data_IF_806524259087
#
_entry.id   IF_806524259087
#
_cell.length_a   1.000
_cell.length_b   1.000
_cell.length_c   1.000
_cell.angle_alpha   90.00
_cell.angle_beta   90.00
_cell.angle_gamma   90.00
#
_symmetry.space_group_name_H-M   'P 1'
#
loop_
_entity.id
_entity.type
_entity.pdbx_description
1 polymer ?
#
# COMPACT_ATOMS: atom_id res chain seq x y z
N UNK A 1 3.33 -23.08 -20.31
CA UNK A 1 5.07 -24.29 -19.98
C UNK A 1 4.14 -24.88 -18.46
N UNK A 2 3.67 -25.83 -18.50
CA UNK A 2 3.67 -26.26 -17.04
C UNK A 2 4.16 -27.70 -17.12
N UNK A 3 5.11 -28.77 -16.34
CA UNK A 3 5.28 -29.55 -16.06
C UNK A 3 4.38 -30.40 -14.63
N UNK A 4 4.21 -31.46 -15.00
CA UNK A 4 3.50 -32.54 -13.47
C UNK A 4 4.52 -31.85 -12.04
N UNK A 5 5.22 -32.47 -12.26
CA UNK A 5 6.93 -32.30 -11.10
C UNK A 5 7.54 -31.33 -11.15
N UNK A 6 7.60 -30.83 -9.80
CA UNK A 6 7.76 -29.29 -9.16
C UNK A 6 9.03 -29.32 -9.61
N UNK A 7 10.08 -30.28 -9.58
CA UNK A 7 11.49 -30.14 -9.67
C UNK A 7 11.70 -29.95 -11.19
N UNK A 8 11.28 -30.83 -12.19
CA UNK A 8 11.02 -30.52 -13.82
C UNK A 8 10.60 -28.55 -14.17
N UNK A 9 9.33 -28.61 -13.38
CA UNK A 9 9.14 -27.20 -13.41
C UNK A 9 10.02 -26.17 -13.25
N UNK A 10 10.90 -25.78 -12.07
CA UNK A 10 12.00 -25.64 -11.66
C UNK A 10 13.06 -25.23 -12.48
N UNK A 11 13.64 -26.89 -13.62
CA UNK A 11 13.91 -26.59 -14.75
C UNK A 11 13.96 -25.91 -15.94
N UNK A 12 12.44 -26.51 -16.28
CA UNK A 12 12.09 -25.50 -17.15
C UNK A 12 12.57 -23.95 -16.96
N UNK A 13 12.03 -23.56 -15.72
CA UNK A 13 12.01 -21.94 -15.58
C UNK A 13 13.55 -21.39 -16.29
N UNK A 14 14.36 -22.14 -15.39
CA UNK A 14 15.84 -22.19 -15.53
C UNK A 14 16.14 -21.76 -16.89
N UNK A 15 16.07 -23.72 -17.80
CA UNK A 15 16.38 -23.10 -19.23
C UNK A 15 15.73 -21.92 -20.11
N UNK A 16 14.45 -21.83 -19.61
CA UNK A 16 13.68 -20.62 -20.01
C UNK A 16 14.46 -19.40 -20.27
N UNK A 17 14.56 -18.91 -18.79
CA UNK A 17 15.37 -17.46 -18.36
C UNK A 17 16.87 -17.75 -19.29
N UNK A 18 17.67 -19.01 -19.56
CA UNK A 18 18.64 -18.98 -20.00
C UNK A 18 18.86 -18.51 -21.26
N UNK A 19 17.58 -18.79 -22.35
CA UNK A 19 17.18 -18.57 -23.69
C UNK A 19 16.63 -17.17 -24.09
N UNK A 20 15.36 -17.13 -23.22
CA UNK A 20 14.19 -15.75 -23.28
C UNK A 20 15.66 -14.36 -22.91
N UNK A 21 16.81 -14.66 -21.64
CA UNK A 21 17.37 -13.82 -20.95
C UNK A 21 18.41 -12.63 -22.21
N UNK A 22 18.59 -13.47 -22.85
CA UNK A 22 19.76 -13.12 -23.73
C UNK A 22 18.59 -12.33 -25.34
N UNK A 23 17.13 -12.26 -24.85
CA UNK A 23 17.01 -11.75 -26.43
C UNK A 23 17.00 -10.33 -26.49
N UNK A 24 17.34 -9.37 -25.78
CA UNK A 24 17.81 -7.82 -25.54
C UNK A 24 16.93 -6.85 -24.95
N UNK A 25 17.18 -5.93 -24.42
CA UNK A 25 16.03 -5.09 -23.73
C UNK A 25 14.71 -4.83 -24.16
N UNK A 26 14.38 -4.83 -25.41
CA UNK A 26 13.02 -4.87 -25.91
C UNK A 26 12.34 -6.08 -26.01
N UNK A 27 12.85 -7.23 -25.66
CA UNK A 27 11.89 -8.52 -25.20
C UNK A 27 12.01 -8.99 -23.80
N UNK A 28 13.07 -8.79 -23.27
CA UNK A 28 13.04 -8.88 -21.38
C UNK A 28 12.01 -8.45 -20.97
N UNK A 29 12.08 -7.44 -21.73
CA UNK A 29 10.55 -6.60 -20.73
C UNK A 29 9.34 -7.44 -20.95
N UNK A 30 9.00 -7.83 -21.73
CA UNK A 30 7.68 -8.75 -21.86
C UNK A 30 7.72 -10.45 -21.68
N UNK A 31 8.82 -10.92 -21.83
CA UNK A 31 9.50 -12.25 -21.67
C UNK A 31 10.10 -12.63 -20.14
N UNK A 32 10.58 -11.54 -19.22
CA UNK A 32 11.21 -11.97 -18.01
C UNK A 32 9.38 -11.83 -16.86
N UNK A 33 8.80 -10.69 -16.75
CA UNK A 33 8.17 -10.67 -15.90
C UNK A 33 6.73 -11.74 -15.59
N UNK A 34 6.50 -12.79 -17.24
CA UNK A 34 5.74 -13.87 -16.61
C UNK A 34 6.79 -15.02 -16.17
N UNK A 35 7.52 -15.09 -16.47
CA UNK A 35 8.93 -16.26 -16.31
C UNK A 35 8.37 -16.28 -14.60
N UNK A 36 8.90 -14.47 -13.90
CA UNK A 36 8.54 -14.64 -12.37
C UNK A 36 7.56 -14.72 -11.57
N UNK A 37 6.67 -14.70 -12.24
CA UNK A 37 5.34 -15.06 -11.63
C UNK A 37 5.18 -16.48 -11.79
N UNK A 38 5.52 -17.48 -12.77
CA UNK A 38 5.71 -18.98 -12.95
C UNK A 38 6.69 -19.04 -11.54
N UNK A 39 7.40 -18.42 -11.57
CA UNK A 39 8.30 -18.90 -10.31
C UNK A 39 8.06 -18.77 -8.80
N UNK A 40 6.71 -17.65 -9.16
CA UNK A 40 5.89 -17.32 -7.39
C UNK A 40 4.53 -18.73 -7.12
N UNK A 41 4.11 -18.55 -8.19
CA UNK A 41 3.27 -19.84 -8.55
C UNK A 41 3.97 -21.31 -8.23
N UNK A 42 5.56 -21.30 -8.74
CA UNK A 42 5.86 -22.45 -8.49
C UNK A 42 6.69 -22.56 -7.07
N UNK A 43 6.72 -21.62 -6.24
CA UNK A 43 7.18 -21.44 -4.52
C UNK A 43 5.81 -22.28 -3.80
N UNK A 44 4.59 -21.33 -4.01
CA UNK A 44 3.43 -21.63 -3.86
C UNK A 44 3.01 -23.30 -3.51
N UNK A 45 3.17 -24.00 -4.86
CA UNK A 45 3.08 -25.31 -5.07
C UNK A 45 4.66 -25.73 -4.16
N UNK A 46 5.12 -25.70 -4.07
CA UNK A 46 6.23 -26.14 -2.77
C UNK A 46 5.78 -26.23 -1.72
N UNK A 47 5.03 -24.91 -1.16
CA UNK A 47 4.03 -25.10 0.16
C UNK A 47 3.05 -26.36 0.07
N UNK A 48 2.29 -26.35 -0.75
CA UNK A 48 1.34 -27.29 -0.93
C UNK A 48 1.98 -28.82 -0.91
N UNK A 49 3.41 -29.09 -0.89
CA UNK A 49 3.96 -30.02 -0.85
C UNK A 49 5.04 -29.88 0.21
N UNK A 50 4.29 -29.27 1.23
CA UNK A 50 5.56 -29.58 2.54
C UNK A 50 5.32 -30.66 3.13
N UNK A 51 4.41 -31.91 2.93
CA UNK A 51 4.72 -32.66 3.89
C UNK A 51 5.09 -34.15 3.14
N UNK A 52 5.81 -33.89 1.73
CA UNK A 52 6.26 -34.89 1.14
C UNK A 52 7.72 -34.54 0.43
N UNK A 53 8.00 -32.88 0.55
CA UNK A 53 9.57 -33.13 0.40
C UNK A 53 10.18 -32.09 1.22
N UNK A 54 11.08 -32.85 2.03
CA UNK A 54 11.54 -32.39 3.54
C UNK A 54 12.49 -30.79 2.76
N UNK A 55 12.47 -30.80 1.28
CA UNK A 55 13.65 -29.76 0.99
C UNK A 55 12.56 -28.32 0.60
N UNK A 56 11.69 -28.22 0.31
CA UNK A 56 10.30 -27.47 0.25
C UNK A 56 11.35 -25.85 0.55
N UNK A 57 11.68 -25.74 1.65
CA UNK A 57 11.91 -24.49 1.96
C UNK A 57 13.17 -24.00 1.12
N UNK A 58 14.39 -24.76 1.12
CA UNK A 58 15.18 -24.75 0.64
C UNK A 58 15.47 -24.86 -0.70
N UNK A 59 13.97 -25.33 -1.74
CA UNK A 59 13.58 -25.04 -3.53
C UNK A 59 13.03 -23.54 -3.24
N UNK A 60 12.11 -23.16 -2.07
CA UNK A 60 11.56 -21.97 -2.29
C UNK A 60 12.77 -20.75 -1.92
N UNK A 61 13.86 -20.85 -1.24
CA UNK A 61 15.18 -20.06 -1.02
C UNK A 61 15.12 -19.68 -2.64
N UNK A 62 15.96 -21.12 -3.28
CA UNK A 62 16.39 -20.96 -4.74
C UNK A 62 15.58 -19.91 -5.66
N UNK A 63 14.20 -20.20 -5.91
CA UNK A 63 13.24 -19.70 -6.31
C UNK A 63 13.04 -18.32 -5.99
N UNK A 64 12.95 -17.73 -4.99
CA UNK A 64 13.28 -16.44 -4.74
C UNK A 64 14.46 -16.03 -4.87
N UNK A 65 15.76 -16.00 -5.09
CA UNK A 65 17.05 -16.21 -5.61
C UNK A 65 16.85 -15.72 -7.08
N UNK A 66 16.25 -17.32 -8.19
CA UNK A 66 15.66 -16.86 -9.46
C UNK A 66 15.16 -15.38 -9.33
N UNK A 67 13.98 -15.42 -8.90
CA UNK A 67 13.46 -14.13 -9.10
C UNK A 67 14.03 -13.26 -8.75
N UNK A 68 14.62 -12.71 -8.23
CA UNK A 68 15.57 -11.72 -7.55
C UNK A 68 16.59 -11.37 -9.01
N UNK A 69 16.89 -12.42 -9.18
CA UNK A 69 18.32 -12.18 -10.27
C UNK A 69 17.55 -12.07 -11.33
N UNK A 70 16.58 -12.07 -12.02
CA UNK A 70 15.22 -12.07 -13.23
C UNK A 70 14.88 -10.80 -13.18
N UNK A 71 14.25 -10.31 -11.99
CA UNK A 71 14.11 -8.65 -11.67
C UNK A 71 15.00 -7.95 -12.15
N UNK A 72 16.39 -8.11 -11.21
CA UNK A 72 17.74 -7.56 -11.58
C UNK A 72 18.21 -7.45 -12.91
N UNK A 73 17.77 -8.33 -13.89
CA UNK A 73 18.07 -8.38 -15.43
C UNK A 73 16.78 -6.78 -16.45
N UNK A 74 16.16 -6.93 -15.43
CA UNK A 74 14.82 -6.07 -16.12
C UNK A 74 15.49 -4.68 -15.17
N UNK A 75 16.40 -4.22 -14.29
CA UNK A 75 16.54 -3.02 -13.69
C UNK A 75 17.86 -3.10 -14.75
N UNK A 76 18.93 -3.52 -15.08
CA UNK A 76 19.81 -3.72 -16.01
C UNK A 76 19.36 -3.16 -17.34
N UNK A 77 18.19 -3.21 -17.81
CA UNK A 77 17.57 -3.16 -18.69
C UNK A 77 16.74 -1.58 -18.81
N UNK A 78 17.38 -0.66 -17.87
CA UNK A 78 16.58 0.67 -17.40
C UNK A 78 15.18 0.53 -17.61
N UNK A 79 14.40 -0.64 -16.58
CA UNK A 79 13.06 -0.22 -16.32
C UNK A 79 12.91 -0.06 -14.87
N UNK A 80 11.90 0.71 -14.41
CA UNK A 80 11.82 0.65 -12.80
C UNK A 80 10.15 0.06 -12.48
N UNK A 81 9.51 0.64 -13.01
CA UNK A 81 8.08 0.56 -12.89
C UNK A 81 7.30 -0.48 -12.88
N UNK A 82 8.10 -2.00 -13.69
CA UNK A 82 7.83 -2.87 -13.71
C UNK A 82 8.85 -3.75 -12.85
N UNK A 83 10.08 -4.36 -12.52
CA UNK A 83 10.45 -4.39 -11.20
C UNK A 83 10.04 -4.15 -9.92
N UNK A 84 9.70 -2.99 -9.84
CA UNK A 84 9.41 -2.61 -8.64
C UNK A 84 8.27 -3.31 -8.04
N UNK A 85 6.84 -2.83 -9.19
CA UNK A 85 5.74 -3.89 -8.77
C UNK A 85 6.31 -6.00 -8.48
N UNK A 86 7.01 -6.72 -9.28
CA UNK A 86 7.53 -7.25 -9.30
C UNK A 86 8.19 -7.70 -7.66
N UNK A 87 8.60 -6.89 -7.20
CA UNK A 87 9.11 -7.18 -6.03
C UNK A 87 8.47 -6.79 -5.22
N UNK A 88 7.33 -6.16 -5.02
CA UNK A 88 6.24 -6.11 -4.43
C UNK A 88 5.40 -7.40 -4.35
N UNK A 89 5.35 -8.00 -5.57
CA UNK A 89 4.54 -9.63 -5.52
C UNK A 89 5.28 -10.29 -4.91
N UNK A 90 6.73 -10.09 -5.32
CA UNK A 90 7.28 -11.63 -4.23
C UNK A 90 7.48 -11.02 -2.84
N UNK A 91 7.59 -10.14 -2.13
CA UNK A 91 7.55 -9.81 -0.73
C UNK A 91 5.97 -10.28 -0.54
N UNK A 92 4.88 -9.77 -0.84
CA UNK A 92 3.48 -10.52 -0.59
C UNK A 92 3.63 -12.04 -0.79
N UNK A 93 4.35 -12.93 -1.89
CA UNK A 93 4.50 -14.09 -1.73
C UNK A 93 4.97 -14.70 -0.74
N UNK A 94 6.22 -14.09 -0.33
CA UNK A 94 7.28 -14.83 0.86
C UNK A 94 6.90 -14.66 1.81
N UNK A 95 5.72 -13.77 2.05
CA UNK A 95 5.30 -13.17 3.24
C UNK A 95 3.94 -14.09 3.63
N UNK A 96 3.24 -14.70 2.31
CA UNK A 96 2.36 -15.54 2.47
C UNK A 96 3.00 -16.70 3.19
N UNK A 97 3.99 -17.18 1.83
CA UNK A 97 4.49 -19.30 1.91
C UNK A 97 5.37 -19.16 3.48
N UNK A 98 5.97 -18.36 3.89
CA UNK A 98 6.62 -18.76 5.42
C UNK A 98 7.74 -20.04 5.33
N UNK A 99 8.33 -19.68 4.35
CA UNK A 99 9.55 -20.69 4.45
C UNK A 99 10.64 -20.42 5.36
N UNK A 100 11.43 -21.13 5.93
CA UNK A 100 12.58 -20.54 6.27
C UNK A 100 13.59 -19.99 5.86
N UNK A 101 13.49 -18.30 6.90
CA UNK A 101 14.31 -17.02 6.31
C UNK A 101 13.19 -16.48 5.16
N UNK A 102 11.88 -16.61 5.24
CA UNK A 102 11.00 -15.35 4.29
C UNK A 102 10.85 -14.49 4.47
N UNK A 103 10.99 -13.68 5.52
CA UNK A 103 11.08 -12.25 6.08
C UNK A 103 12.02 -11.55 5.86
N UNK A 104 13.53 -12.00 5.73
CA UNK A 104 14.46 -11.69 5.25
C UNK A 104 14.39 -11.44 3.75
N UNK A 105 13.80 -12.28 3.22
CA UNK A 105 13.35 -12.32 1.73
C UNK A 105 12.54 -10.87 1.36
N UNK A 106 11.55 -10.82 2.19
CA UNK A 106 10.58 -9.98 1.91
C UNK A 106 10.77 -8.71 2.31
N UNK A 107 11.79 -8.35 3.58
CA UNK A 107 12.32 -7.29 3.67
C UNK A 107 13.61 -6.78 2.42
N UNK A 108 13.92 -7.93 1.80
CA UNK A 108 14.78 -7.61 0.85
C UNK A 108 14.15 -6.62 -0.25
N UNK A 109 13.46 -7.67 -0.61
CA UNK A 109 12.51 -7.09 -1.62
C UNK A 109 11.39 -5.84 -1.36
N UNK A 110 10.91 -5.83 -0.64
CA UNK A 110 10.84 -4.21 -0.07
C UNK A 110 11.36 -3.49 -0.13
N UNK A 111 12.90 -3.54 0.12
CA UNK A 111 14.24 -2.93 0.14
C UNK A 111 14.25 -1.96 -1.31
N UNK A 112 14.09 -3.00 -2.16
CA UNK A 112 14.53 -3.49 -3.66
C UNK A 112 13.66 -2.27 -4.51
N UNK A 113 12.48 -2.40 -4.03
CA UNK A 113 10.91 -1.68 -4.41
C UNK A 113 11.17 -0.10 -4.05
N UNK A 114 11.44 -0.17 -2.76
CA UNK A 114 11.79 1.74 -2.21
C UNK A 114 13.39 2.29 -2.85
N UNK A 115 14.52 1.16 -2.76
CA UNK A 115 15.66 1.99 -3.93
C UNK A 115 15.21 2.21 -5.29
N UNK A 116 13.88 1.57 -6.30
CA UNK A 116 14.25 1.70 -7.31
C UNK A 116 12.89 3.04 -7.33
N UNK A 117 12.26 3.04 -6.23
CA UNK A 117 11.10 4.37 -6.04
C UNK A 117 11.84 5.90 -6.24
N UNK A 118 12.60 5.09 -5.10
CA UNK A 118 13.57 6.56 -4.88
C UNK A 118 14.23 7.26 -5.94
N UNK A 119 15.27 6.37 -6.79
CA UNK A 119 16.29 6.35 -7.48
C UNK A 119 15.76 6.61 -9.29
N UNK A 120 14.57 5.89 -9.65
CA UNK A 120 14.66 5.83 -10.86
C UNK A 120 13.57 6.68 -11.40
N UNK A 121 11.62 6.72 -10.46
CA UNK A 121 10.81 6.93 -10.62
C UNK A 121 11.06 8.83 -10.01
N UNK A 122 11.01 9.13 -11.73
CA UNK A 122 10.63 10.74 -11.16
C UNK A 122 9.47 11.57 -11.85
N UNK A 123 8.79 10.68 -12.51
CA UNK A 123 7.69 11.23 -12.92
C UNK A 123 6.23 11.55 -11.43
N UNK A 124 5.79 12.79 -11.35
CA UNK A 124 5.09 12.96 -10.06
C UNK A 124 3.78 12.20 -10.12
N UNK A 125 2.85 11.72 -11.08
CA UNK A 125 1.66 10.97 -11.11
C UNK A 125 2.59 9.15 -10.60
N UNK A 126 3.56 8.74 -11.35
CA UNK A 126 3.79 7.60 -11.13
C UNK A 126 4.29 7.77 -10.10
N UNK A 127 4.93 8.70 -9.19
CA UNK A 127 5.48 8.81 -7.85
C UNK A 127 4.26 8.30 -6.59
N UNK A 128 3.06 9.21 -6.48
CA UNK A 128 1.98 9.08 -5.48
C UNK A 128 1.54 7.34 -6.01
N UNK A 129 1.42 6.89 -7.43
CA UNK A 129 0.89 5.69 -7.93
C UNK A 129 1.51 4.26 -6.92
N UNK A 130 2.81 4.71 -6.98
CA UNK A 130 3.97 3.62 -7.41
C UNK A 130 3.64 3.75 -5.27
N UNK A 131 3.95 4.74 -4.62
CA UNK A 131 4.21 5.01 -2.85
C UNK A 131 3.15 4.37 -2.48
N UNK A 132 1.82 5.07 -3.36
CA UNK A 132 0.26 4.43 -2.94
C UNK A 132 0.62 2.41 -3.20
N UNK A 133 1.35 1.94 -3.90
CA UNK A 133 0.75 0.38 -3.73
C UNK A 133 2.18 -0.42 -2.95
N UNK A 134 3.16 0.80 -3.12
CA UNK A 134 3.98 0.20 -1.38
C UNK A 134 3.46 -0.22 -0.75
N UNK A 135 2.51 1.14 -0.23
CA UNK A 135 1.87 1.29 1.47
C UNK A 135 0.85 0.09 1.14
N UNK A 136 0.33 -0.23 -0.31
CA UNK A 136 -0.75 -0.83 0.26
C UNK A 136 -0.66 -2.28 0.25
N UNK A 137 0.42 -2.76 -0.20
CA UNK A 137 1.40 -4.11 -0.60
C UNK A 137 1.66 -4.29 1.27
N UNK A 138 2.43 -3.33 1.66
CA UNK A 138 2.78 -3.57 2.99
C UNK A 138 1.87 -3.37 3.98
N UNK A 139 0.90 -2.96 3.99
CA UNK A 139 -0.01 -2.98 4.71
C UNK A 139 -1.43 -4.26 4.72
N UNK A 140 -0.89 -5.05 3.62
CA UNK A 140 -1.34 -6.47 3.55
C UNK A 140 -0.54 -7.88 4.21
N UNK A 141 0.50 -7.29 4.18
CA UNK A 141 1.79 -8.53 4.68
C UNK A 141 2.14 -8.39 6.46
N UNK A 142 2.03 -9.60 6.76
CA UNK A 142 1.37 -9.89 8.32
C UNK A 142 2.87 -10.57 8.70
N UNK A 143 4.10 -10.86 7.59
CA UNK A 143 5.11 -11.65 8.31
C UNK A 143 5.78 -10.59 8.94
N UNK A 144 6.28 -9.94 9.33
CA UNK A 144 7.50 -9.18 9.45
C UNK A 144 6.94 -8.90 11.39
N UNK A 145 8.56 -9.25 11.93
CA UNK A 145 8.16 -8.88 13.32
C UNK A 145 8.51 -6.93 13.52
N UNK A 146 7.84 -6.68 14.34
CA UNK A 146 7.82 -5.16 14.68
C UNK A 146 9.41 -4.84 14.62
N UNK A 147 10.17 -5.08 14.79
CA UNK A 147 11.94 -4.65 14.82
C UNK A 147 11.55 -4.10 12.86
N UNK A 148 11.54 -5.08 11.81
CA UNK A 148 11.33 -4.66 10.82
C UNK A 148 10.24 -3.75 10.41
N UNK A 149 9.38 -4.13 11.09
CA UNK A 149 7.87 -3.39 10.74
C UNK A 149 8.16 -2.08 11.01
N UNK A 150 8.39 -1.48 12.05
CA UNK A 150 8.13 -0.17 12.32
C UNK A 150 9.30 0.67 11.43
N UNK A 151 10.33 0.03 10.66
CA UNK A 151 10.98 1.22 9.82
C UNK A 151 10.30 1.26 8.63
N UNK A 152 9.83 0.25 8.41
CA UNK A 152 9.28 0.01 6.84
C UNK A 152 8.09 1.46 6.96
N UNK A 153 7.32 1.37 8.11
CA UNK A 153 6.07 2.55 8.22
C UNK A 153 6.74 3.69 8.51
N UNK A 154 7.78 4.26 8.95
CA UNK A 154 8.48 5.16 8.69
C UNK A 154 8.47 5.45 7.97
N UNK A 155 9.16 4.52 6.50
CA UNK A 155 9.81 4.60 5.39
C UNK A 155 8.89 5.14 4.20
N UNK A 156 7.76 4.41 4.61
CA UNK A 156 6.38 4.91 3.77
C UNK A 156 6.03 6.14 4.06
N UNK A 157 5.83 7.12 4.96
CA UNK A 157 5.87 7.85 5.90
C UNK A 157 6.31 9.38 5.57
N UNK A 158 7.88 8.85 5.56
CA UNK A 158 8.98 9.98 4.83
C UNK A 158 8.64 9.92 3.33
N UNK A 159 8.58 8.82 2.75
CA UNK A 159 8.57 8.70 1.13
C UNK A 159 6.94 9.29 0.57
N UNK A 160 6.06 9.54 1.42
CA UNK A 160 4.94 10.07 0.62
C UNK A 160 4.67 11.52 1.07
N UNK A 161 5.47 11.94 2.62
CA UNK A 161 5.96 13.54 3.15
C UNK A 161 6.94 13.80 2.12
N UNK A 162 7.79 13.19 1.06
CA UNK A 162 8.80 14.02 0.04
C UNK A 162 8.08 13.89 -1.10
N UNK A 163 6.81 13.51 -1.61
CA UNK A 163 5.93 13.85 -2.59
C UNK A 163 6.15 15.52 -3.57
N UNK A 164 6.36 15.65 -4.24
CA UNK A 164 6.71 17.05 -5.37
C UNK A 164 5.40 18.20 -4.90
N UNK A 165 4.34 17.74 -4.76
CA UNK A 165 3.21 17.89 -4.76
C UNK A 165 2.15 17.80 -3.53
N UNK A 166 2.20 19.10 -3.27
CA UNK A 166 1.43 19.21 -1.69
C UNK A 166 0.14 18.61 -2.09
N UNK A 167 -1.09 18.14 -2.82
CA UNK A 167 -2.40 17.80 -2.81
C UNK A 167 -1.66 15.76 -2.98
N UNK A 168 -0.28 15.28 -3.45
CA UNK A 168 -0.26 14.25 -3.56
C UNK A 168 0.61 13.63 -2.29
N UNK A 169 0.89 14.43 -1.65
CA UNK A 169 1.80 14.46 -0.15
C UNK A 169 0.83 14.54 1.09
N UNK A 170 -0.78 14.87 0.81
CA UNK A 170 -1.46 15.13 1.72
C UNK A 170 -2.09 13.80 1.56
N UNK A 171 -2.51 12.81 0.10
CA UNK A 171 -3.07 11.69 0.08
C UNK A 171 -2.06 10.63 0.47
N UNK A 172 -0.89 10.89 0.11
CA UNK A 172 0.41 9.51 0.24
C UNK A 172 0.23 9.61 2.21
N UNK A 173 0.80 10.56 2.88
CA UNK A 173 0.31 10.78 4.13
C UNK A 173 -0.79 10.35 4.77
N UNK A 174 -2.22 10.69 4.40
CA UNK A 174 -3.37 9.94 5.07
C UNK A 174 -2.97 8.61 4.56
N UNK A 175 -3.10 7.76 3.44
CA UNK A 175 -2.77 6.80 3.05
C UNK A 175 -1.98 6.13 4.10
N UNK A 176 -0.68 6.10 4.61
CA UNK A 176 -0.13 5.66 5.56
C UNK A 176 -0.77 5.16 6.96
N UNK A 177 -1.63 5.90 7.30
CA UNK A 177 -2.75 6.05 8.74
C UNK A 177 -3.19 4.70 8.62
N UNK A 178 -3.09 3.96 7.43
CA UNK A 178 -3.41 2.61 7.24
C UNK A 178 -2.59 1.88 7.95
N UNK A 179 -1.07 1.93 7.69
CA UNK A 179 0.17 1.18 8.02
C UNK A 179 -0.04 1.17 9.45
N UNK A 180 -0.79 2.01 10.63
CA UNK A 180 -0.56 2.42 11.81
C UNK A 180 -2.22 1.56 12.62
N UNK A 181 -2.67 1.79 11.95
CA UNK A 181 -3.84 1.27 11.92
C UNK A 181 -4.43 -0.37 11.82
N UNK A 182 -4.71 -0.90 10.66
CA UNK A 182 -4.98 -2.76 9.85
C UNK A 182 -3.70 -3.02 9.58
N UNK A 183 -2.40 -2.44 9.38
CA UNK A 183 -1.04 -3.28 9.18
C UNK A 183 -1.38 -4.26 10.89
N UNK A 184 -0.67 -5.65 10.20
CA UNK A 184 -0.22 -7.01 10.92
C UNK A 184 1.04 -7.26 11.55
N UNK A 185 1.38 -7.21 12.32
CA UNK A 185 2.77 -7.62 12.70
C UNK A 185 2.61 -9.41 13.20
N UNK A 186 4.03 -9.84 13.35
CA UNK A 186 4.08 -11.57 13.45
C UNK A 186 3.52 -11.36 15.11
N UNK A 187 4.44 -10.73 15.59
CA UNK A 187 3.80 -10.62 17.18
C UNK A 187 2.29 -10.18 17.44
N UNK A 188 1.57 -9.85 16.73
CA UNK A 188 0.28 -9.58 16.68
C UNK A 188 -0.92 -10.53 16.87
N UNK A 189 -0.29 -11.83 16.40
CA UNK A 189 -0.83 -12.84 15.83
C UNK A 189 -2.04 -13.28 14.93
N UNK A 190 -2.22 -12.02 14.15
CA UNK A 190 -3.07 -11.90 12.72
C UNK A 190 -4.28 -10.83 13.56
N UNK A 191 -4.18 -10.01 14.48
CA UNK A 191 -4.46 -8.69 15.11
C UNK A 191 -3.63 -7.58 14.14
N UNK A 192 -4.91 -6.50 14.31
CA UNK A 192 -4.50 -5.14 13.80
C UNK A 192 -3.59 -4.50 14.69
N UNK A 193 -2.48 -3.65 14.80
CA UNK A 193 -1.83 -2.93 15.21
C UNK A 193 -2.16 -2.41 16.40
N UNK A 194 -3.26 -1.10 15.76
CA UNK A 194 -4.51 -0.48 15.76
C UNK A 194 -3.78 0.79 17.21
N UNK A 195 -2.68 1.80 16.57
CA UNK A 195 -1.79 2.75 16.99
C UNK A 195 -2.63 3.92 16.78
N UNK A 196 -3.60 3.71 17.56
CA UNK A 196 -4.53 5.39 17.69
C UNK A 196 -3.75 6.72 17.33
N UNK A 197 -2.22 6.59 17.98
CA UNK A 197 -1.54 8.00 18.37
C UNK A 197 -1.11 8.21 16.91
N UNK A 198 -0.41 7.46 16.42
CA UNK A 198 0.07 7.47 14.92
C UNK A 198 -1.16 8.00 14.13
N UNK A 199 -2.11 7.13 14.09
CA UNK A 199 -2.86 7.91 13.11
C UNK A 199 -3.36 8.82 12.79
N UNK A 200 -3.49 9.57 14.22
CA UNK A 200 -4.35 10.80 14.44
C UNK A 200 -2.74 11.91 13.76
N UNK A 201 -1.28 11.46 14.20
CA UNK A 201 -0.69 12.66 14.04
C UNK A 201 -0.74 12.70 12.15
N UNK A 202 -0.89 11.25 11.74
CA UNK A 202 -0.66 11.50 10.07
C UNK A 202 -1.79 12.05 9.45
N UNK A 203 -2.89 12.04 10.35
CA UNK A 203 -4.15 12.73 9.57
C UNK A 203 -4.06 13.91 10.15
N UNK A 204 -3.28 14.77 11.05
CA UNK A 204 -2.71 15.62 11.38
C UNK A 204 -2.28 16.49 10.66
N UNK A 205 -1.35 15.76 10.34
CA UNK A 205 -0.19 15.94 9.04
C UNK A 205 -0.93 15.70 8.00
N UNK A 206 -1.59 15.55 7.26
CA UNK A 206 -2.36 15.19 6.40
C UNK A 206 -3.36 17.04 5.98
N UNK A 207 -3.94 16.87 7.00
CA UNK A 207 -4.74 18.22 7.71
C UNK A 207 -3.58 19.85 7.33
N UNK A 208 -2.24 19.56 7.89
CA UNK A 208 -1.65 20.42 7.89
C UNK A 208 -1.31 20.64 6.35
N UNK A 209 -0.94 19.65 5.81
CA UNK A 209 -0.50 20.14 4.09
C UNK A 209 -1.62 20.52 2.93
N UNK A 210 -3.08 20.15 3.56
CA UNK A 210 -3.91 20.26 3.09
C UNK A 210 -4.09 22.05 3.10
N UNK A 211 -3.80 22.44 4.10
CA UNK A 211 -3.98 23.71 4.55
C UNK A 211 -2.76 24.50 3.91
N UNK A 212 -1.65 24.18 3.42
CA UNK A 212 -1.07 24.89 2.50
C UNK A 212 -0.93 24.60 0.85
N UNK A 213 -1.71 23.83 0.40
CA UNK A 213 -2.59 23.97 -0.72
C UNK A 213 -2.84 25.63 -1.00
N UNK A 214 -2.51 26.44 -2.25
CA UNK A 214 -2.92 27.39 -2.48
C UNK A 214 -4.08 27.68 -3.44
N UNK A 215 -4.42 26.46 -3.61
CA UNK A 215 -5.80 26.38 -4.47
C UNK A 215 -7.05 25.36 -3.69
N UNK A 216 -7.55 26.87 -3.52
CA UNK A 216 -8.91 26.64 -2.47
C UNK A 216 -10.25 25.52 -2.85
N UNK A 217 -10.28 25.15 -3.81
CA UNK A 217 -10.97 23.96 -4.72
C UNK A 217 -10.65 22.98 -4.15
N UNK A 218 -9.04 22.78 -4.88
CA UNK A 218 -7.95 21.84 -4.04
C UNK A 218 -7.90 21.33 -2.66
N UNK A 219 -8.01 22.67 -1.98
CA UNK A 219 -8.15 22.71 -0.18
C UNK A 219 -9.34 21.67 0.00
N UNK A 220 -10.37 22.42 -0.53
CA UNK A 220 -12.17 22.20 0.14
C UNK A 220 -12.13 20.56 -0.26
N UNK A 221 -11.84 20.17 -1.43
CA UNK A 221 -11.38 18.62 -1.64
C UNK A 221 -10.92 17.81 -0.85
N UNK A 222 -9.65 18.29 -0.46
CA UNK A 222 -8.78 17.43 0.48
C UNK A 222 -9.10 17.51 1.96
N UNK A 223 -9.61 18.35 2.37
CA UNK A 223 -10.67 18.28 3.54
C UNK A 223 -11.66 17.44 3.66
N UNK A 224 -12.37 17.66 3.03
CA UNK A 224 -13.68 16.50 2.33
C UNK A 224 -12.83 14.97 2.13
N UNK A 225 -11.42 14.53 1.57
CA UNK A 225 -11.41 13.31 1.47
C UNK A 225 -10.79 13.18 3.00
N UNK A 226 -10.52 13.88 3.42
CA UNK A 226 -9.39 13.74 5.03
C UNK A 226 -10.66 13.51 5.87
N UNK A 227 -12.04 14.21 6.13
CA UNK A 227 -12.70 13.88 6.82
C UNK A 227 -13.65 12.34 6.52
N UNK A 228 -13.47 12.20 5.44
CA UNK A 228 -13.56 10.22 4.62
C UNK A 228 -12.60 9.68 5.70
N UNK A 229 -11.33 9.97 5.70
CA UNK A 229 -10.33 9.22 6.36
C UNK A 229 -10.49 9.67 8.24
N UNK A 230 -11.27 9.98 8.61
CA UNK A 230 -11.31 10.26 10.09
C UNK A 230 -12.61 9.29 10.43
N UNK A 231 -13.72 9.64 9.32
CA UNK A 231 -15.12 8.68 9.68
C UNK A 231 -14.70 7.21 9.73
N UNK A 232 -13.62 7.26 8.31
CA UNK A 232 -13.51 5.43 8.54
C UNK A 232 -12.62 4.83 9.53
N UNK A 233 -11.57 5.67 9.92
CA UNK A 233 -10.77 5.34 11.57
C UNK A 233 -12.03 5.41 12.82
N UNK A 234 -12.87 6.30 13.04
CA UNK A 234 -13.85 6.68 13.80
C UNK A 234 -14.72 5.17 13.50
N UNK A 235 -15.43 4.82 12.41
CA UNK A 235 -15.90 3.80 12.26
C UNK A 235 -15.35 2.60 12.42
N UNK A 236 -14.03 2.56 13.11
CA UNK A 236 -13.12 1.53 12.97
C UNK A 236 -12.92 1.29 14.39
N UNK A 237 -13.57 2.04 15.44
CA UNK A 237 -12.99 2.16 17.12
C UNK A 237 -12.23 2.37 16.98
N UNK A 238 -11.30 3.52 16.57
CA UNK A 238 -10.14 4.60 16.95
C UNK A 238 -10.69 5.60 17.68
N UNK A 239 -10.50 5.41 19.39
CA UNK A 239 -10.91 6.19 20.57
C UNK A 239 -10.59 7.84 20.22
N UNK A 240 -8.99 7.63 19.58
CA UNK A 240 -8.80 9.26 19.24
C UNK A 240 -9.11 9.88 18.15
N UNK A 241 -10.25 9.49 17.61
CA UNK A 241 -11.13 9.98 16.84
C UNK A 241 -12.56 10.51 17.64
N UNK A 242 -12.37 11.78 17.76
CA UNK A 242 -13.76 11.77 18.24
C UNK A 242 -14.94 12.72 17.14
N UNK A 243 -16.02 13.18 17.30
CA UNK A 243 -17.20 13.38 17.15
C UNK A 243 -16.55 15.20 16.89
N UNK A 244 -16.15 15.48 18.31
CA UNK A 244 -15.63 17.09 18.50
C UNK A 244 -14.86 17.53 17.10
N UNK A 245 -13.49 16.52 16.33
CA UNK A 245 -12.83 16.68 15.34
C UNK A 245 -13.47 16.80 14.02
N UNK A 246 -14.81 16.02 14.04
CA UNK A 246 -15.39 15.85 13.00
C UNK A 246 -16.15 16.92 12.42
N UNK A 247 -16.62 17.40 13.62
CA UNK A 247 -17.62 18.67 14.01
C UNK A 247 -16.24 19.49 13.49
N UNK A 248 -15.19 20.01 13.77
CA UNK A 248 -14.57 21.02 13.65
C UNK A 248 -14.26 21.23 11.77
N UNK A 249 -13.97 19.71 11.64
CA UNK A 249 -13.44 19.75 9.62
C UNK A 249 -14.49 20.24 9.16
N UNK A 250 -15.95 19.27 9.86
CA UNK A 250 -17.66 20.00 9.00
C UNK A 250 -17.75 20.99 8.87
N UNK A 251 -17.22 21.77 9.98
CA UNK A 251 -17.54 23.30 9.90
C UNK A 251 -16.63 24.26 8.87
N UNK A 252 -15.83 23.62 8.84
CA UNK A 252 -14.53 24.12 7.99
C UNK A 252 -14.64 24.23 6.35
N UNK A 253 -15.28 23.08 6.10
CA UNK A 253 -16.07 22.84 4.56
C UNK A 253 -17.02 23.18 4.86
N UNK A 254 -17.94 23.66 5.60
CA UNK A 254 -19.23 24.39 5.61
C UNK A 254 -18.83 26.02 5.27
N UNK A 255 -17.74 26.73 5.85
CA UNK A 255 -17.63 27.66 5.71
C UNK A 255 -16.80 27.96 4.58
N UNK A 256 -15.88 27.18 4.04
CA UNK A 256 -15.43 27.25 2.51
C UNK A 256 -15.60 27.15 1.20
N UNK A 257 -16.54 26.09 1.12
CA UNK A 257 -17.16 25.31 0.16
C UNK A 257 -18.33 26.34 -0.74
N UNK A 258 -18.96 27.39 0.06
CA UNK A 258 -19.72 28.36 -0.33
C UNK A 258 -18.68 29.12 -1.43
N UNK A 259 -17.31 29.69 -0.64
CA UNK A 259 -16.45 30.41 -1.32
C UNK A 259 -15.91 30.12 -2.95
N UNK A 260 -15.95 29.09 -3.37
CA UNK A 260 -15.37 28.35 -4.21
C UNK A 260 -16.14 28.94 -5.61
N UNK A 261 -15.30 29.23 -6.67
CA UNK A 261 -16.09 29.36 -7.83
C UNK A 261 -16.68 28.08 -8.49
N UNK A 262 -18.38 29.08 -8.62
CA UNK A 262 -19.68 27.78 -9.52
C UNK A 262 -19.00 27.06 -11.19
N UNK A 263 -18.46 26.53 -10.69
CA UNK A 263 -17.64 25.07 -11.78
C UNK A 263 -18.00 23.59 -11.78
N UNK A 264 -18.21 23.05 -12.43
CA UNK A 264 -18.32 21.33 -12.76
C UNK A 264 -17.27 20.75 -11.33
N UNK A 265 -16.26 21.17 -11.50
CA UNK A 265 -15.03 20.47 -9.76
C UNK A 265 -16.34 20.94 -8.97
N UNK A 266 -16.62 21.94 -8.58
CA UNK A 266 -16.83 22.48 -6.98
C UNK A 266 -18.22 21.89 -6.97
N UNK A 267 -19.08 21.48 -7.80
CA UNK A 267 -20.28 20.87 -8.04
C UNK A 267 -20.19 19.23 -7.70
N UNK A 268 -18.83 18.89 -8.39
CA UNK A 268 -18.41 17.68 -7.70
C UNK A 268 -17.85 17.37 -6.30
N UNK A 269 -16.81 18.68 -5.95
CA UNK A 269 -17.29 18.17 -4.43
C UNK A 269 -18.08 18.61 -3.54
N UNK A 270 -18.81 19.81 -3.88
CA UNK A 270 -20.26 19.94 -3.20
C UNK A 270 -20.96 18.38 -2.87
N UNK A 271 -21.12 17.50 -4.19
CA UNK A 271 -22.34 15.92 -4.04
C UNK A 271 -21.40 15.53 -3.36
N UNK A 272 -19.96 15.53 -3.42
CA UNK A 272 -19.07 14.32 -2.19
C UNK A 272 -19.75 14.78 -0.80
N UNK A 273 -19.29 16.28 -0.70
CA UNK A 273 -19.33 16.51 1.05
C UNK A 273 -21.13 15.92 1.09
N UNK A 274 -21.88 16.38 0.50
CA UNK A 274 -23.44 16.05 1.09
C UNK A 274 -23.80 14.65 0.62
N UNK A 275 -23.00 13.56 0.04
CA UNK A 275 -23.07 12.27 0.05
C UNK A 275 -22.12 11.91 1.86
N UNK A 276 -21.16 12.67 2.17
CA UNK A 276 -20.60 11.98 3.53
C UNK A 276 -20.99 12.38 4.38
N UNK A 277 -21.99 13.69 4.64
CA UNK A 277 -22.94 14.48 5.53
C UNK A 277 -24.33 13.13 5.04
N UNK A 278 -24.59 12.65 4.38
CA UNK A 278 -25.99 11.62 4.07
C UNK A 278 -25.40 10.28 5.04
N UNK A 279 -24.50 9.80 4.51
CA UNK A 279 -23.97 8.62 5.43
C UNK A 279 -23.83 8.91 6.88
N UNK A 280 -23.31 9.86 7.09
CA UNK A 280 -23.33 10.05 8.90
C UNK A 280 -24.86 10.90 9.35
N UNK A 281 -25.87 10.72 8.78
CA UNK A 281 -27.25 11.34 9.01
C UNK A 281 -27.65 9.89 9.30
N UNK A 282 -27.35 8.71 8.24
CA UNK A 282 -27.96 7.14 8.29
C UNK A 282 -27.32 6.46 9.67
N UNK A 283 -25.79 6.86 9.59
CA UNK A 283 -25.40 6.39 10.72
C UNK A 283 -25.99 6.68 12.30
N UNK A 284 -26.21 7.86 12.47
CA UNK A 284 -27.12 8.41 13.81
C UNK A 284 -28.37 8.30 13.70
N UNK A 285 -29.25 8.03 12.79
CA UNK A 285 -30.30 7.29 12.98
C UNK A 285 -30.61 6.09 13.03
N UNK A 286 -29.68 4.77 12.54
CA UNK A 286 -29.27 3.75 12.25
C UNK A 286 -28.45 3.02 12.76
N UNK A 287 -27.70 3.49 14.16
CA UNK A 287 -26.63 3.33 15.08
C UNK A 287 -26.68 1.62 14.52
N UNK A 288 -25.01 0.66 14.17
CA UNK A 288 -24.73 -0.52 14.58
C UNK A 288 -24.59 -0.76 16.20
N UNK A 289 -25.53 -1.98 16.05
CA UNK A 289 -25.23 -2.61 17.81
C UNK A 289 -24.23 -2.75 18.03
N UNK A 290 -22.51 -2.48 17.19
CA UNK A 290 -21.61 -2.68 18.06
C UNK A 290 -20.47 -1.26 17.34
N UNK A 291 -20.95 -0.44 16.92
CA UNK A 291 -20.36 0.75 16.17
C UNK A 291 -20.37 2.08 17.28
N UNK A 292 -19.39 2.72 16.41
CA UNK A 292 -19.26 3.99 17.65
C UNK A 292 -20.69 4.90 17.51
N UNK A 293 -20.53 5.97 19.15
CA UNK A 293 -21.87 6.70 18.78
C UNK A 293 -21.56 8.04 18.40
N UNK A 294 -22.43 8.30 17.52
CA UNK A 294 -22.35 10.09 16.85
C UNK A 294 -23.34 10.88 18.11
N UNK A 295 -22.61 10.76 19.40
CA UNK A 295 -23.69 11.65 20.38
C UNK A 295 -23.01 13.01 19.74
N UNK A 296 -23.93 14.27 19.71
CA UNK A 296 -23.27 15.23 19.95
C UNK A 296 -23.00 15.58 18.43
N UNK A 297 -22.62 14.71 17.33
CA UNK A 297 -22.48 15.29 15.44
C UNK A 297 -23.53 16.18 15.24
N UNK A 298 -23.12 17.43 14.44
CA UNK A 298 -23.87 18.28 14.13
C UNK A 298 -24.03 18.22 12.84
N UNK A 299 -24.72 18.26 12.40
CA UNK A 299 -24.96 18.34 10.72
C UNK A 299 -25.69 19.12 9.91
#
# INVERSE_FOLDING_TARGET
MQAEDADQQYLILNAARKHFGNGGNMRIKYTLPPLVFAAYKLAFKYKELEEEDDKWEKKCQKIFQFCHQTIGALIKAEMAEVPLRLFLQGGLAAGEIGFENHESVAYEFLSQAFSLYEDEISDSKAQLSAITLIIATFEKMKCFGEENHEPLRTQCALAASKLLKKPDQCRGVATCSHLFWSGKTRESEGEEVQDGKRVMECLKKSLRIANQCMDSSVQVQLFVEILNHYIYMYEKGNDQMTVQVLNQLIGKIREDLPNLESNEETEQINKHFQNTIEHLRLRQESPENDGPTYEGLIL
#
